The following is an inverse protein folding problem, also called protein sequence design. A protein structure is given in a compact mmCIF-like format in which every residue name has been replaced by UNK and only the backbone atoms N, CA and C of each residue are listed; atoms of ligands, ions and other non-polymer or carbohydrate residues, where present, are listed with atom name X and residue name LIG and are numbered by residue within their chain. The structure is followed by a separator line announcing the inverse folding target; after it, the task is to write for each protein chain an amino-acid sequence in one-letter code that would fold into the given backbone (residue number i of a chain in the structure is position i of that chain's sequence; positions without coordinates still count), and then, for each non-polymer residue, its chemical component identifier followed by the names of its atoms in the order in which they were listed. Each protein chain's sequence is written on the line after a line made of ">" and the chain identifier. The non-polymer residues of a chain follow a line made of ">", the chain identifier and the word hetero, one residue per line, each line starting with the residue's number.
data_IF_548201616534
#
_entry.id   IF_548201616534
#
_cell.length_a   1.000
_cell.length_b   1.000
_cell.length_c   1.000
_cell.angle_alpha   90.00
_cell.angle_beta   90.00
_cell.angle_gamma   90.00
#
_symmetry.space_group_name_H-M   'P 1'
#
loop_
_entity.id
_entity.type
_entity.pdbx_description
1 polymer ?
#
# COMPACT_ATOMS: atom_id res chain seq x y z
N UNK A 1 20.96 11.68 -0.45
CA UNK A 1 22.26 11.23 -1.39
C UNK A 1 22.24 10.72 -2.65
N UNK A 2 23.08 11.17 -3.85
CA UNK A 2 23.21 10.71 -5.03
C UNK A 2 23.83 9.71 -5.32
N UNK A 3 23.94 8.76 -5.78
CA UNK A 3 24.59 7.35 -5.99
C UNK A 3 25.22 7.61 -7.84
N UNK A 4 26.63 7.86 -7.95
CA UNK A 4 27.00 7.85 -9.49
C UNK A 4 27.78 6.48 -9.73
N UNK A 5 26.68 5.90 -10.12
CA UNK A 5 27.09 4.81 -10.41
C UNK A 5 26.21 4.06 -11.86
N UNK A 6 26.60 3.19 -12.87
CA UNK A 6 26.38 3.04 -13.39
C UNK A 6 25.69 1.51 -13.91
N UNK A 7 25.85 1.48 -12.44
CA UNK A 7 25.06 0.13 -12.42
C UNK A 7 23.49 0.48 -12.36
N UNK A 8 22.12 -0.41 -12.26
CA UNK A 8 21.14 0.06 -12.28
C UNK A 8 20.69 -0.10 -10.59
N UNK A 9 19.58 0.69 -10.30
CA UNK A 9 19.25 0.89 -8.87
C UNK A 9 18.83 -0.17 -8.42
N UNK A 10 17.77 -1.30 -9.55
CA UNK A 10 17.44 -2.20 -8.77
C UNK A 10 17.75 -3.69 -8.29
N UNK A 11 19.70 -3.52 -8.59
CA UNK A 11 21.07 -4.73 -8.81
C UNK A 11 21.19 -3.90 -6.93
N UNK A 12 21.53 -2.70 -6.61
CA UNK A 12 22.05 -1.66 -5.80
C UNK A 12 21.11 -1.79 -4.49
N UNK A 13 19.76 -1.45 -4.67
CA UNK A 13 18.57 -1.61 -3.71
C UNK A 13 17.55 -2.61 -4.09
N UNK A 14 17.87 -4.27 -3.86
CA UNK A 14 17.27 -5.14 -3.72
C UNK A 14 16.35 -5.01 -3.44
N UNK A 15 14.82 -5.40 -4.00
CA UNK A 15 13.76 -5.09 -3.62
C UNK A 15 13.47 -5.95 -1.94
N UNK A 16 13.29 -5.25 -1.01
CA UNK A 16 13.74 -6.25 0.48
C UNK A 16 12.09 -6.62 0.08
N UNK A 17 12.00 -7.91 0.09
CA UNK A 17 10.68 -9.27 -0.14
C UNK A 17 9.89 -8.88 1.43
N UNK A 18 10.35 -8.43 2.29
CA UNK A 18 10.03 -7.77 3.79
C UNK A 18 8.71 -6.55 3.25
N UNK A 19 9.12 -5.71 2.53
CA UNK A 19 8.40 -4.76 2.02
C UNK A 19 7.04 -5.08 1.74
N UNK A 20 7.35 -5.95 0.88
CA UNK A 20 5.91 -7.14 -0.04
C UNK A 20 5.18 -7.70 1.54
N UNK A 21 5.88 -8.32 2.30
CA UNK A 21 4.95 -9.11 2.84
C UNK A 21 3.79 -8.61 4.05
N UNK A 22 4.47 -6.79 4.23
CA UNK A 22 3.44 -6.17 5.37
C UNK A 22 1.86 -5.76 4.69
N UNK A 23 2.11 -5.36 2.93
CA UNK A 23 0.60 -5.06 2.03
C UNK A 23 0.44 -6.40 1.97
N UNK A 24 -1.13 -6.45 1.98
CA UNK A 24 -2.06 -7.13 1.45
C UNK A 24 -2.87 -5.96 0.74
N UNK A 25 -3.49 -7.02 -0.27
CA UNK A 25 -5.15 -6.70 -0.93
C UNK A 25 -5.66 -7.41 -0.07
N UNK A 26 -6.76 -6.31 -0.20
CA UNK A 26 -8.64 -6.41 0.79
C UNK A 26 -9.37 -5.70 -0.34
N UNK A 27 -10.42 -6.22 -0.31
CA UNK A 27 -11.55 -5.77 -1.02
C UNK A 27 -12.64 -5.30 0.38
N UNK A 28 -12.77 -3.85 0.03
CA UNK A 28 -13.25 -2.89 1.25
C UNK A 28 -14.43 -2.22 0.22
N UNK A 29 -16.08 -2.45 0.39
CA UNK A 29 -16.66 -1.81 -0.02
C UNK A 29 -16.73 -1.76 -1.47
N UNK A 30 -16.43 -3.25 -1.84
CA UNK A 30 -16.22 -3.89 -3.17
C UNK A 30 -15.26 -3.35 -4.09
N UNK A 31 -14.48 -2.26 -3.45
CA UNK A 31 -13.01 -1.78 -4.04
C UNK A 31 -11.85 -2.26 -3.21
N UNK A 32 -10.95 -2.58 -4.48
CA UNK A 32 -9.52 -3.29 -4.09
C UNK A 32 -8.97 -2.50 -3.37
N UNK A 33 -8.39 -2.26 -2.35
CA UNK A 33 -7.12 -1.19 -1.52
C UNK A 33 -6.13 -2.88 -1.52
N UNK A 34 -4.84 -1.79 -1.67
CA UNK A 34 -3.33 -2.09 -0.89
C UNK A 34 -3.12 -1.53 0.04
N UNK A 35 -3.11 -2.61 1.59
CA UNK A 35 -3.10 -2.08 3.35
C UNK A 35 -1.70 -2.84 3.24
N UNK A 36 -1.68 -2.18 3.60
CA UNK A 36 -0.09 -2.45 5.13
C UNK A 36 -0.47 -2.45 6.83
N UNK A 37 -0.34 -4.31 7.29
CA UNK A 37 -1.20 -4.57 8.54
C UNK A 37 0.09 -3.17 9.55
N UNK A 38 -0.61 -2.51 10.63
CA UNK A 38 0.18 -1.72 11.23
C UNK A 38 0.12 -3.23 13.08
N UNK A 39 1.25 -2.48 13.51
CA UNK A 39 1.10 -3.49 14.57
C UNK A 39 0.09 -3.83 15.67
N UNK A 40 -0.20 -2.60 15.82
CA UNK A 40 -2.12 -2.69 16.40
C UNK A 40 -3.71 -3.19 15.39
N UNK A 41 -3.10 -4.39 14.77
CA UNK A 41 -3.98 -4.64 14.53
C UNK A 41 -5.10 -4.25 13.54
N UNK A 42 -4.47 -2.83 13.18
CA UNK A 42 -5.13 -2.16 11.97
C UNK A 42 -4.18 -2.26 10.47
N UNK A 43 -5.28 -1.29 9.74
CA UNK A 43 -4.72 -1.45 8.31
C UNK A 43 -4.35 -0.31 7.75
N UNK A 44 -3.01 0.35 7.24
CA UNK A 44 -3.38 1.59 6.17
C UNK A 44 -3.66 1.39 5.21
N UNK A 45 -4.06 2.29 4.62
CA UNK A 45 -4.23 2.31 3.02
C UNK A 45 -2.85 2.91 2.30
N UNK A 46 -2.24 1.67 1.51
CA UNK A 46 -1.00 2.18 0.56
C UNK A 46 -1.52 2.77 -0.70
N UNK A 47 -1.86 2.05 -1.24
CA UNK A 47 -3.06 2.10 -2.16
C UNK A 47 -4.32 1.56 -2.90
N UNK A 48 -4.50 2.96 -3.59
CA UNK A 48 -6.10 2.59 -3.90
C UNK A 48 -6.07 1.73 -5.12
N UNK A 49 -6.70 0.52 -5.67
CA UNK A 49 -6.30 -0.21 -6.62
C UNK A 49 -7.68 0.17 -7.30
N UNK A 50 -8.87 0.81 -7.26
CA UNK A 50 -10.03 1.08 -7.68
C UNK A 50 -9.19 1.70 -9.56
N UNK A 51 -10.32 1.30 -10.08
CA UNK A 51 -10.14 1.89 -11.43
C UNK A 51 -11.63 2.80 -11.77
N UNK A 52 -11.85 3.40 -10.74
CA UNK A 52 -13.05 4.89 -10.62
C UNK A 52 -12.15 5.97 -10.24
N UNK A 53 -12.58 7.01 -10.81
CA UNK A 53 -12.06 7.91 -10.34
C UNK A 53 -12.70 8.76 -9.30
N UNK A 54 -13.85 8.83 -8.53
CA UNK A 54 -14.81 9.44 -7.65
C UNK A 54 -13.58 8.63 -6.64
N UNK A 55 -13.31 7.42 -6.78
CA UNK A 55 -12.51 6.68 -5.28
C UNK A 55 -11.31 7.41 -4.89
N UNK A 56 -10.54 7.83 -5.92
CA UNK A 56 -9.34 9.02 -5.15
C UNK A 56 -10.06 10.27 -5.30
N UNK A 57 -10.72 10.86 -5.44
CA UNK A 57 -11.27 11.44 -4.91
C UNK A 57 -12.06 11.62 -3.37
N UNK A 58 -12.36 10.38 -3.08
CA UNK A 58 -12.53 10.81 -1.61
C UNK A 58 -11.49 10.20 -0.76
N UNK A 59 -11.36 11.33 0.49
CA UNK A 59 -10.41 11.49 1.42
C UNK A 59 -10.41 10.00 2.01
N UNK A 60 -11.66 9.77 2.44
CA UNK A 60 -11.60 8.26 3.13
C UNK A 60 -10.72 7.10 2.68
N UNK A 61 -10.52 7.33 1.19
CA UNK A 61 -9.78 5.81 0.44
C UNK A 61 -8.25 6.54 0.17
N UNK A 62 -8.00 7.77 0.31
CA UNK A 62 -6.79 8.31 0.20
C UNK A 62 -5.67 7.30 0.94
N UNK A 63 -4.46 7.49 0.44
CA UNK A 63 -3.25 6.56 1.03
C UNK A 63 -2.95 7.64 2.14
N UNK A 64 -2.21 6.45 3.18
CA UNK A 64 -1.93 6.99 4.93
C UNK A 64 -3.44 6.87 5.88
N UNK A 65 -4.77 6.67 5.16
CA UNK A 65 -5.77 6.38 5.86
C UNK A 65 -5.81 4.77 6.42
N UNK A 66 -6.07 5.17 7.83
CA UNK A 66 -6.10 3.68 8.63
C UNK A 66 -7.39 3.46 8.58
N UNK A 67 -7.78 1.96 8.09
CA UNK A 67 -9.17 1.64 8.59
C UNK A 67 -8.82 0.31 9.53
N UNK A 68 -10.01 -0.14 10.18
CA UNK A 68 -10.18 -1.18 11.08
C UNK A 68 -11.02 -2.00 10.37
N UNK A 69 -10.18 -2.53 9.61
CA UNK A 69 -11.21 -3.97 8.53
C UNK A 69 -11.07 -5.47 9.86
N UNK A 70 -12.26 -5.68 10.40
CA UNK A 70 -12.77 -6.72 11.07
C UNK A 70 -13.34 -7.94 9.71
N UNK A 71 -12.22 -8.62 9.87
CA UNK A 71 -12.46 -9.81 9.34
C UNK A 71 -13.24 -11.11 10.45
N UNK A 72 -15.15 -10.64 10.07
CA UNK A 72 -15.73 -11.42 10.64
C UNK A 72 -15.97 -13.12 9.89
#
# INVERSE_FOLDING_TARGET
>A
MILYTMMPQETIFPTASDDYSKQRVVSYNGISFMVQQTENNSFQIVRNLSTDPAHYLDEQYSPGTVINITFE
#
